data_IF_443501991645
#
_entry.id   IF_443501991645
#
_cell.length_a   1.000
_cell.length_b   1.000
_cell.length_c   1.000
_cell.angle_alpha   90.00
_cell.angle_beta   90.00
_cell.angle_gamma   90.00
#
_symmetry.space_group_name_H-M   'P 1'
#
loop_
_entity.id
_entity.type
_entity.pdbx_description
1 polymer ?
#
# COMPACT_ATOMS: atom_id res chain seq x y z
N UNK A 1 3.21 3.15 -13.70
CA UNK A 1 2.27 4.22 -12.66
C UNK A 1 2.77 5.48 -13.31
N UNK A 2 2.02 6.15 -13.52
CA UNK A 2 2.02 7.61 -14.16
C UNK A 2 2.51 8.34 -13.28
N UNK A 3 2.91 9.78 -13.31
CA UNK A 3 3.18 10.65 -12.50
C UNK A 3 1.76 11.18 -11.61
N UNK A 4 0.80 10.84 -12.04
CA UNK A 4 -0.48 11.55 -11.55
C UNK A 4 -0.98 10.70 -10.57
N UNK A 5 -0.41 8.89 -10.83
CA UNK A 5 -0.90 8.39 -10.20
C UNK A 5 -0.02 8.06 -9.03
N UNK A 6 1.02 8.44 -9.15
CA UNK A 6 1.91 8.84 -7.64
C UNK A 6 1.44 10.40 -7.06
N UNK A 7 1.04 11.39 -7.76
CA UNK A 7 0.91 12.56 -7.02
C UNK A 7 -0.73 12.07 -6.18
N UNK A 8 -1.45 11.23 -6.92
CA UNK A 8 -2.36 11.08 -5.87
C UNK A 8 -2.10 9.90 -5.16
N UNK A 9 -1.21 9.04 -5.28
CA UNK A 9 -0.83 7.88 -3.94
C UNK A 9 -0.21 8.79 -2.50
N UNK A 10 0.66 10.05 -3.06
CA UNK A 10 0.79 10.60 -1.80
C UNK A 10 0.19 11.83 -0.98
N UNK A 11 -0.95 12.06 -1.84
CA UNK A 11 -1.71 12.96 -1.56
C UNK A 11 -2.73 11.84 -0.46
N UNK A 12 -3.14 10.87 -0.81
CA UNK A 12 -3.86 10.06 -0.33
C UNK A 12 -3.31 9.33 1.26
N UNK A 13 -1.64 9.08 1.28
CA UNK A 13 -1.23 9.38 2.48
C UNK A 13 -1.28 10.39 3.49
N UNK A 14 -1.19 11.74 2.92
CA UNK A 14 -1.36 12.92 3.69
C UNK A 14 -2.63 13.42 4.32
N UNK A 15 -3.73 12.57 3.69
CA UNK A 15 -4.92 12.89 4.13
C UNK A 15 -5.61 12.09 4.71
N UNK A 16 -4.66 10.78 5.08
CA UNK A 16 -5.01 9.89 6.06
C UNK A 16 -4.23 9.91 7.37
N UNK A 17 -3.60 10.85 7.91
CA UNK A 17 -2.69 11.36 9.05
C UNK A 17 -3.72 11.62 10.00
N UNK A 18 -4.27 12.62 9.48
CA UNK A 18 -5.27 13.38 10.61
C UNK A 18 -6.38 12.01 11.17
N UNK A 19 -7.25 11.30 10.16
CA UNK A 19 -8.46 10.76 10.42
C UNK A 19 -7.98 9.46 10.91
N UNK A 20 -6.77 8.69 10.58
CA UNK A 20 -6.11 7.63 11.21
C UNK A 20 -5.98 7.43 12.87
N UNK A 21 -5.47 8.68 12.98
CA UNK A 21 -5.37 8.98 14.68
C UNK A 21 -6.19 9.44 15.04
N UNK A 22 -7.10 10.04 14.67
CA UNK A 22 -8.40 10.61 15.15
C UNK A 22 -9.14 9.58 16.11
N UNK A 23 -9.72 8.76 14.86
CA UNK A 23 -10.61 7.33 14.78
C UNK A 23 -9.78 6.43 15.66
N UNK A 24 -8.05 5.53 14.93
CA UNK A 24 -7.86 4.68 15.20
C UNK A 24 -6.35 4.50 16.64
N UNK A 25 -6.31 6.23 16.89
CA UNK A 25 -5.59 6.28 17.49
C UNK A 25 -4.11 6.15 17.11
N UNK A 26 -4.03 5.88 15.99
CA UNK A 26 -2.46 5.37 15.37
C UNK A 26 -1.87 6.68 14.28
N UNK A 27 -0.62 6.60 14.91
CA UNK A 27 0.19 7.96 14.15
C UNK A 27 0.76 7.19 12.83
N UNK A 28 0.86 8.00 11.63
CA UNK A 28 0.73 7.39 10.78
C UNK A 28 1.89 7.83 10.18
N UNK A 29 2.91 6.36 9.80
CA UNK A 29 4.42 6.77 9.59
C UNK A 29 4.17 6.91 7.80
N UNK A 30 4.27 8.24 7.30
CA UNK A 30 4.37 8.20 5.70
C UNK A 30 5.41 8.06 4.82
N UNK A 31 6.50 8.29 5.55
CA UNK A 31 8.08 7.37 5.16
C UNK A 31 7.85 5.69 5.04
N UNK A 32 6.94 5.41 6.03
CA UNK A 32 7.02 3.93 6.28
C UNK A 32 6.00 2.90 5.72
N UNK A 33 5.61 4.17 5.19
CA UNK A 33 4.22 3.91 3.66
C UNK A 33 5.00 3.56 2.56
N UNK A 34 5.61 3.88 2.39
CA UNK A 34 5.96 4.34 1.06
C UNK A 34 7.12 3.07 0.87
N UNK A 35 7.57 2.89 1.64
CA UNK A 35 9.10 1.42 1.71
C UNK A 35 8.32 0.25 2.47
N UNK A 36 7.85 0.25 3.40
CA UNK A 36 7.00 -1.11 3.71
C UNK A 36 5.94 -1.35 3.26
N UNK A 37 5.92 -2.49 2.07
CA UNK A 37 4.53 -2.81 2.17
C UNK A 37 3.93 -3.78 3.08
N UNK A 38 4.41 -4.19 3.91
CA UNK A 38 3.69 -4.87 4.82
C UNK A 38 2.79 -4.01 5.76
N UNK A 39 3.94 -2.97 6.02
CA UNK A 39 3.20 -1.65 6.93
C UNK A 39 2.29 -1.12 5.97
N UNK A 40 2.22 -0.76 4.81
CA UNK A 40 0.94 -0.48 3.72
C UNK A 40 -0.16 -1.12 4.38
N UNK A 41 -0.07 -2.33 4.07
CA UNK A 41 -0.74 -3.05 4.14
C UNK A 41 -1.61 -3.14 5.12
N UNK A 42 -1.34 -3.38 6.12
CA UNK A 42 -1.84 -3.29 7.42
C UNK A 42 -2.55 -1.98 8.09
N UNK A 43 -2.34 -0.70 7.34
CA UNK A 43 -2.64 0.47 7.71
C UNK A 43 -4.07 0.41 6.51
N UNK A 44 -3.89 0.49 5.53
CA UNK A 44 -4.94 0.12 4.44
C UNK A 44 -6.07 -0.83 5.05
N UNK A 45 -5.66 -1.94 5.07
CA UNK A 45 -6.96 -3.07 6.03
C UNK A 45 -7.71 -1.68 7.41
N UNK A 46 -6.92 -1.64 8.48
CA UNK A 46 -7.23 -0.77 9.29
C UNK A 46 -8.43 0.27 8.56
N UNK A 47 -7.64 1.16 8.10
CA UNK A 47 -8.68 2.23 7.29
C UNK A 47 -9.96 1.92 6.16
N UNK A 48 -9.61 0.45 5.65
CA UNK A 48 -11.08 0.51 5.12
C UNK A 48 -11.88 -0.31 5.70
N UNK A 49 -11.65 -0.19 7.53
CA UNK A 49 -12.81 -0.26 8.65
C UNK A 49 -13.23 0.93 8.61
N UNK A 50 -13.10 1.95 8.25
CA UNK A 50 -13.08 3.38 8.99
C UNK A 50 -14.94 3.92 8.83
N UNK A 51 -15.14 4.21 9.53
CA UNK A 51 -16.51 5.16 9.62
C UNK A 51 -16.67 6.21 8.70
N UNK A 52 -15.71 6.76 8.47
CA UNK A 52 -15.01 7.84 7.74
C UNK A 52 -15.04 7.81 6.09
N UNK A 53 -16.21 8.05 5.05
CA UNK A 53 -16.08 7.68 4.06
C UNK A 53 -15.10 8.50 3.43
N UNK A 54 -14.45 9.28 3.56
CA UNK A 54 -13.60 10.30 3.22
C UNK A 54 -12.18 9.17 3.44
N UNK A 55 -12.05 8.26 4.32
CA UNK A 55 -10.38 7.46 5.12
C UNK A 55 -10.58 6.58 4.13
N UNK A 56 -12.40 5.92 4.40
CA UNK A 56 -12.22 5.06 3.03
C UNK A 56 -11.81 4.90 1.98
N UNK A 57 -12.40 5.80 1.28
CA UNK A 57 -12.05 6.65 -0.13
C UNK A 57 -10.14 6.16 -0.28
N UNK A 58 -9.66 6.82 0.84
CA UNK A 58 -8.13 6.75 0.40
C UNK A 58 -7.57 5.75 0.55
N UNK A 59 -8.14 4.61 1.51
CA UNK A 59 -8.39 3.46 1.57
C UNK A 59 -7.71 2.65 0.34
N UNK A 60 -9.49 2.63 -0.22
CA UNK A 60 -9.29 2.03 -1.58
C UNK A 60 -8.78 2.60 -2.39
N UNK A 61 -8.02 3.99 -2.77
CA UNK A 61 -7.13 3.84 -3.50
C UNK A 61 -5.55 3.57 -3.68
N UNK A 62 -5.15 3.44 -1.87
CA UNK A 62 -4.44 3.20 -1.46
C UNK A 62 -4.12 1.74 -1.95
N UNK A 63 -5.10 0.66 -1.57
CA UNK A 63 -5.64 -0.71 -2.15
C UNK A 63 -4.96 -1.44 -3.23
N UNK A 64 -5.29 -0.25 -3.89
CA UNK A 64 -5.01 -0.74 -5.82
C UNK A 64 -3.25 -0.50 -5.63
N UNK A 65 -3.14 0.51 -5.10
CA UNK A 65 -1.50 0.89 -5.27
C UNK A 65 -0.84 -0.65 -4.70
N UNK A 66 -1.02 -0.88 -3.62
CA UNK A 66 -0.67 -1.65 -2.30
C UNK A 66 -0.83 -3.62 -3.21
N UNK A 67 -1.46 -3.77 -3.66
CA UNK A 67 -1.70 -4.87 -4.60
C UNK A 67 -1.05 -4.75 -5.73
N UNK A 68 -1.13 -3.80 -6.53
CA UNK A 68 0.01 -3.52 -8.02
C UNK A 68 1.65 -4.13 -7.12
N UNK A 69 1.87 -2.92 -6.04
CA UNK A 69 2.91 -3.49 -5.80
C UNK A 69 3.55 -4.72 -5.22
N UNK A 70 2.45 -5.49 -4.72
CA UNK A 70 2.49 -6.94 -4.22
C UNK A 70 2.35 -7.95 -5.45
N UNK A 71 1.64 -7.63 -6.42
CA UNK A 71 1.96 -8.20 -7.37
C UNK A 71 3.29 -7.98 -8.11
N UNK A 72 4.07 -7.03 -8.25
CA UNK A 72 4.97 -7.16 -8.69
C UNK A 72 6.30 -7.54 -7.94
N UNK A 73 6.20 -7.95 -6.78
CA UNK A 73 7.24 -8.32 -5.96
C UNK A 73 6.90 -10.25 -5.91
N UNK A 74 5.27 -10.42 -6.28
CA UNK A 74 5.61 -11.88 -6.20
C UNK A 74 5.83 -11.79 -7.68
N UNK A 75 5.97 -11.44 -8.41
CA UNK A 75 6.10 -11.16 -9.85
C UNK A 75 7.72 -11.58 -10.11
N UNK A 76 8.70 -10.75 -9.27
CA UNK A 76 9.91 -11.08 -9.34
C UNK A 76 10.52 -12.01 -8.29
N UNK A 77 9.93 -12.41 -7.52
CA UNK A 77 10.35 -13.82 -6.33
C UNK A 77 9.98 -15.00 -7.61
N UNK A 78 8.82 -15.19 -8.15
CA UNK A 78 8.74 -16.26 -9.16
C UNK A 78 9.48 -16.33 -10.25
N UNK A 79 9.83 -15.27 -10.46
CA UNK A 79 11.05 -15.30 -11.79
C UNK A 79 12.60 -15.46 -11.10
N UNK A 80 12.80 -14.93 -10.20
CA UNK A 80 14.10 -15.64 -9.51
C UNK A 80 13.83 -17.41 -9.12
N UNK A 81 13.10 -17.25 -8.63
CA UNK A 81 12.60 -18.71 -8.06
C UNK A 81 12.41 -20.04 -9.34
N UNK A 82 12.01 -19.18 -10.16
CA UNK A 82 11.86 -20.57 -11.94
C UNK A 82 13.05 -20.68 -12.12
N UNK A 83 13.99 -19.67 -12.37
CA UNK A 83 14.77 -19.51 -13.09
C UNK A 83 16.45 -20.67 -12.70
N UNK A 84 16.16 -20.99 -11.18
CA UNK A 84 17.23 -22.15 -11.01
C UNK A 84 16.42 -23.56 -11.58
N UNK A 85 15.48 -23.88 -11.65
CA UNK A 85 14.44 -25.13 -11.85
C UNK A 85 14.54 -25.11 -13.43
N UNK A 86 14.77 -23.88 -14.15
CA UNK A 86 14.74 -24.31 -15.46
C UNK A 86 16.53 -24.67 -15.83
N UNK A 87 17.43 -23.86 -15.13
CA UNK A 87 18.83 -24.56 -15.18
C UNK A 87 18.88 -26.14 -15.05
N UNK A 88 18.27 -26.37 -14.06
CA UNK A 88 18.77 -27.84 -13.47
C UNK A 88 18.30 -29.16 -14.72
N UNK A 89 18.65 -28.99 -15.87
CA UNK A 89 18.27 -29.83 -16.63
C UNK A 89 19.62 -29.38 -17.45
#
# INVERSE_FOLDING_TARGET
>A
MSPSDYAAVQNAFTRMVVPMRREFGVALDVPRLRSDLDYAQFIVAEALMSREPGLRDCAQLLDGWVQAALARRHAQARALTCEPSTVTF
#
